data_IF_213322148102
#
_entry.id   IF_213322148102
#
_cell.length_a   1.000
_cell.length_b   1.000
_cell.length_c   1.000
_cell.angle_alpha   90.00
_cell.angle_beta   90.00
_cell.angle_gamma   90.00
#
_symmetry.space_group_name_H-M   'P 1'
#
loop_
_entity.id
_entity.type
_entity.pdbx_description
1 polymer ?
#
# COMPACT_ATOMS: atom_id res chain seq x y z
N UNK A 1 -16.90 -27.67 -22.28
CA UNK A 1 -17.94 -27.40 -20.54
C UNK A 1 -16.86 -27.30 -19.25
N UNK A 2 -16.22 -28.32 -18.89
CA UNK A 2 -15.14 -28.47 -18.17
C UNK A 2 -14.33 -27.36 -18.10
N UNK A 3 -13.65 -26.96 -19.33
CA UNK A 3 -12.53 -25.44 -19.76
C UNK A 3 -13.26 -24.21 -19.55
N UNK A 4 -14.63 -24.05 -19.96
CA UNK A 4 -15.50 -22.93 -19.46
C UNK A 4 -15.81 -22.64 -18.46
N UNK A 5 -16.10 -23.74 -17.08
CA UNK A 5 -16.38 -23.40 -15.74
C UNK A 5 -15.24 -23.30 -15.30
N UNK A 6 -14.22 -23.99 -15.58
CA UNK A 6 -12.96 -23.66 -15.22
C UNK A 6 -12.10 -22.13 -15.01
N UNK A 7 -12.75 -21.61 -16.63
CA UNK A 7 -11.76 -20.34 -16.80
C UNK A 7 -12.95 -19.18 -16.06
N UNK A 8 -14.30 -19.58 -15.74
CA UNK A 8 -15.55 -18.55 -15.17
C UNK A 8 -15.06 -18.24 -13.83
N UNK A 9 -14.90 -19.75 -13.38
CA UNK A 9 -14.10 -19.56 -11.76
C UNK A 9 -13.26 -18.63 -11.01
N UNK A 10 -11.96 -19.13 -12.57
CA UNK A 10 -10.84 -18.75 -12.13
C UNK A 10 -11.24 -17.02 -12.46
N UNK A 11 -12.11 -16.37 -13.14
CA UNK A 11 -12.15 -15.11 -13.49
C UNK A 11 -13.35 -14.46 -12.36
N UNK A 12 -13.98 -15.40 -11.44
CA UNK A 12 -14.47 -14.87 -10.10
C UNK A 12 -13.71 -14.83 -9.24
N UNK A 13 -12.87 -15.89 -8.83
CA UNK A 13 -12.08 -15.65 -8.06
C UNK A 13 -10.60 -14.68 -8.44
N UNK A 14 -10.73 -14.14 -9.79
CA UNK A 14 -9.66 -12.95 -10.17
C UNK A 14 -10.40 -11.59 -9.72
N UNK A 15 -11.91 -11.51 -9.69
CA UNK A 15 -12.60 -10.66 -9.37
C UNK A 15 -12.85 -10.65 -7.86
N UNK A 16 -13.11 -11.14 -7.00
CA UNK A 16 -13.16 -11.12 -5.50
C UNK A 16 -11.57 -10.70 -4.86
N UNK A 17 -10.71 -11.45 -5.58
CA UNK A 17 -9.40 -10.30 -5.04
C UNK A 17 -9.56 -9.46 -5.62
N UNK A 18 -9.29 -9.02 -6.89
CA UNK A 18 -9.53 -7.42 -7.18
C UNK A 18 -10.40 -6.50 -6.23
N UNK A 19 -11.79 -6.86 -6.33
CA UNK A 19 -13.17 -6.51 -4.96
C UNK A 19 -11.94 -6.11 -3.51
N UNK A 20 -11.03 -6.60 -3.26
CA UNK A 20 -10.89 -6.65 -1.74
C UNK A 20 -9.58 -5.62 -1.49
N UNK A 21 -8.99 -5.76 -3.10
CA UNK A 21 -7.89 -4.35 -3.18
C UNK A 21 -8.29 -3.35 -3.54
N UNK A 22 -9.38 -2.80 -4.35
CA UNK A 22 -10.29 -1.95 -4.47
C UNK A 22 -11.02 -1.31 -3.25
N UNK A 23 -11.57 -2.28 -2.44
CA UNK A 23 -12.16 -1.63 -1.12
C UNK A 23 -11.34 -1.52 -0.26
N UNK A 24 -9.99 -1.86 -0.48
CA UNK A 24 -8.59 -1.75 1.05
C UNK A 24 -8.49 -0.22 0.21
N UNK A 25 -8.64 -0.06 -1.07
CA UNK A 25 -7.90 1.36 -1.27
C UNK A 25 -9.02 2.46 -1.15
N UNK A 26 -10.68 2.27 -1.40
CA UNK A 26 -11.24 2.98 -1.19
C UNK A 26 -11.59 3.23 0.66
N UNK A 27 -11.39 2.06 1.29
CA UNK A 27 -11.35 2.69 2.83
C UNK A 27 -9.88 3.82 3.15
N UNK A 28 -8.93 3.44 2.37
CA UNK A 28 -8.13 4.02 3.05
C UNK A 28 -7.86 5.55 2.10
N UNK A 29 -8.87 6.18 1.18
CA UNK A 29 -9.19 7.15 0.68
C UNK A 29 -8.21 8.36 1.31
N UNK A 30 -9.04 8.19 2.56
CA UNK A 30 -8.45 9.72 3.46
C UNK A 30 -7.42 9.43 4.34
N UNK A 31 -6.93 8.38 4.74
CA UNK A 31 -5.55 8.33 5.11
C UNK A 31 -4.15 8.43 4.51
N UNK A 32 -3.88 9.57 5.44
CA UNK A 32 -2.05 10.11 5.19
C UNK A 32 -1.54 9.41 4.55
N UNK A 33 -0.92 9.42 3.61
CA UNK A 33 0.37 8.69 2.94
C UNK A 33 -0.06 7.85 2.24
N UNK A 34 -1.04 7.28 2.35
CA UNK A 34 -1.49 6.21 1.71
C UNK A 34 -0.94 5.80 0.41
N UNK A 35 -0.87 4.91 0.04
CA UNK A 35 -0.08 4.27 -1.41
C UNK A 35 -1.36 3.15 -2.08
N UNK A 36 -2.13 3.83 -2.98
CA UNK A 36 -2.93 2.51 -3.76
C UNK A 36 -2.21 1.49 -4.32
N UNK A 37 -2.69 0.58 -4.52
CA UNK A 37 -2.34 -1.04 -4.52
C UNK A 37 -3.13 -1.16 -5.91
N UNK A 38 -2.94 -1.53 -7.18
CA UNK A 38 -2.97 -2.11 -7.87
C UNK A 38 -3.53 -3.84 -8.12
N UNK A 39 -4.39 -4.45 -8.76
CA UNK A 39 -4.37 -5.08 -9.15
C UNK A 39 -3.50 -6.36 -10.22
N UNK A 40 -2.75 -7.06 -10.67
CA UNK A 40 -2.26 -7.70 -11.56
C UNK A 40 -2.95 -9.28 -11.81
N UNK A 41 -3.02 -9.34 -13.25
CA UNK A 41 -3.55 -9.91 -13.74
C UNK A 41 -2.59 -10.90 -14.14
N UNK A 42 -2.64 -12.32 -14.23
CA UNK A 42 -1.76 -13.03 -15.06
C UNK A 42 -2.82 -14.27 -15.63
N UNK A 43 -2.74 -14.31 -16.87
CA UNK A 43 -3.38 -15.30 -17.49
C UNK A 43 -3.49 -16.72 -17.29
N UNK A 44 -4.94 -17.52 -16.93
CA UNK A 44 -4.90 -18.37 -16.71
C UNK A 44 -4.05 -19.72 -17.26
N UNK A 45 -3.87 -19.21 -18.40
CA UNK A 45 -3.06 -20.33 -19.61
C UNK A 45 -1.36 -20.84 -19.03
N UNK A 46 -1.16 -19.16 -18.58
CA UNK A 46 0.16 -19.50 -17.73
C UNK A 46 0.44 -19.82 -16.40
N UNK A 47 -0.60 -19.84 -15.30
CA UNK A 47 -0.49 -20.49 -14.21
C UNK A 47 -0.40 -22.32 -14.73
N UNK A 48 -1.55 -22.40 -15.42
CA UNK A 48 -1.44 -23.89 -15.91
C UNK A 48 -0.49 -24.89 -16.40
N UNK A 49 0.13 -23.81 -16.89
CA UNK A 49 1.32 -24.27 -17.81
C UNK A 49 3.00 -24.32 -16.30
N UNK A 50 2.52 -23.70 -15.23
CA UNK A 50 3.69 -23.65 -14.21
C UNK A 50 2.85 -24.57 -13.26
N UNK A 51 1.75 -24.65 -13.00
CA UNK A 51 1.55 -25.85 -12.31
C UNK A 51 1.40 -27.28 -12.98
N UNK A 52 1.40 -27.61 -13.96
CA UNK A 52 1.94 -28.63 -15.00
C UNK A 52 3.46 -29.49 -14.37
N UNK A 53 4.29 -28.66 -14.49
CA UNK A 53 5.42 -28.59 -14.13
C UNK A 53 5.52 -28.71 -12.82
N UNK A 54 5.12 -28.36 -11.54
CA UNK A 54 4.97 -28.58 -10.07
C UNK A 54 3.77 -28.86 -9.48
N UNK A 55 4.35 -29.98 -8.89
CA UNK A 55 3.44 -30.85 -7.90
C UNK A 55 3.15 -30.72 -6.91
N UNK A 56 2.48 -29.27 -6.73
CA UNK A 56 2.07 -28.61 -5.23
C UNK A 56 1.06 -27.46 -5.92
N UNK A 57 -0.42 -28.37 -5.43
CA UNK A 57 -1.62 -27.47 -5.12
C UNK A 57 -1.55 -26.06 -4.33
N UNK A 58 -0.90 -25.27 -5.01
CA UNK A 58 -0.96 -23.88 -3.80
C UNK A 58 -1.80 -22.87 -5.01
N UNK A 59 -2.66 -22.16 -4.84
CA UNK A 59 -3.21 -21.09 -5.59
C UNK A 59 -2.58 -20.03 -5.33
N UNK A 60 -1.18 -19.48 -5.73
CA UNK A 60 -0.60 -18.47 -5.27
C UNK A 60 -1.10 -17.32 -5.55
N UNK A 61 -1.50 -16.62 -4.38
CA UNK A 61 -1.85 -15.10 -4.62
C UNK A 61 -1.24 -14.42 -5.47
N UNK A 62 -1.68 -13.37 -6.75
CA UNK A 62 -1.15 -12.83 -7.29
C UNK A 62 -0.65 -11.51 -6.72
N UNK A 63 0.75 -11.11 -7.24
CA UNK A 63 1.03 -9.93 -6.52
C UNK A 63 0.53 -8.47 -6.74
N UNK A 64 0.03 -7.87 -6.01
CA UNK A 64 -0.15 -6.90 -6.23
C UNK A 64 1.10 -5.58 -6.48
N UNK A 65 0.87 -4.47 -7.29
CA UNK A 65 1.37 -3.46 -7.29
C UNK A 65 0.85 -2.65 -6.81
N UNK A 66 1.81 -1.69 -5.42
CA UNK A 66 2.22 -0.39 -5.14
C UNK A 66 2.33 1.01 -6.10
N UNK A 67 1.13 1.70 -6.30
CA UNK A 67 2.08 2.58 -6.60
C UNK A 67 2.29 4.17 -5.85
N UNK A 68 3.33 4.09 -6.10
CA UNK A 68 4.14 5.15 -5.15
C UNK A 68 4.24 6.63 -5.22
N UNK A 69 3.64 6.61 -6.46
CA UNK A 69 3.24 8.06 -6.94
C UNK A 69 3.00 9.32 -6.04
N UNK A 70 2.72 10.05 -5.83
CA UNK A 70 2.98 11.44 -4.53
C UNK A 70 1.49 11.22 -4.51
N UNK A 71 0.57 11.86 -3.50
CA UNK A 71 -0.35 12.16 -2.90
C UNK A 71 -0.68 14.27 -3.39
N UNK A 72 -1.66 14.19 -3.70
CA UNK A 72 -1.45 16.25 -2.97
C UNK A 72 -0.93 16.40 -1.09
N UNK A 73 -0.41 17.37 -1.38
CA UNK A 73 0.18 17.86 -0.41
C UNK A 73 -0.99 19.13 0.18
N UNK A 74 -1.96 18.65 1.46
CA UNK A 74 -2.39 19.30 2.21
C UNK A 74 -1.86 20.28 3.29
N UNK A 75 -1.98 21.69 3.40
CA UNK A 75 -2.12 22.27 4.44
C UNK A 75 -2.42 22.09 5.87
N UNK A 76 -2.02 21.75 7.08
CA UNK A 76 -2.37 21.38 8.14
C UNK A 76 -2.15 22.33 8.97
N UNK A 77 -1.43 23.02 9.24
CA UNK A 77 -0.65 24.25 10.05
C UNK A 77 -0.31 24.01 11.54
N UNK A 78 -0.29 22.11 11.51
CA UNK A 78 0.44 21.68 12.78
C UNK A 78 1.86 21.74 12.82
N UNK A 79 2.74 22.04 13.61
CA UNK A 79 4.23 22.37 13.42
C UNK A 79 5.21 20.69 13.66
N UNK A 80 4.53 19.75 13.59
CA UNK A 80 4.70 18.60 13.74
C UNK A 80 4.40 17.70 12.47
N UNK A 81 3.80 18.17 11.48
CA UNK A 81 3.14 17.16 10.21
C UNK A 81 4.42 17.66 9.56
N UNK A 82 4.56 17.08 8.83
CA UNK A 82 5.80 17.09 7.89
C UNK A 82 5.27 16.01 6.30
N UNK A 83 5.68 16.54 5.28
CA UNK A 83 5.07 16.19 4.00
C UNK A 83 6.48 15.89 3.34
N UNK A 84 7.30 15.14 2.79
CA UNK A 84 7.54 14.42 1.43
C UNK A 84 7.61 15.52 0.16
N UNK A 85 8.33 16.20 -0.55
CA UNK A 85 8.41 16.52 -1.63
C UNK A 85 9.54 15.45 -2.94
N UNK A 86 8.46 14.87 -3.74
CA UNK A 86 9.20 14.05 -4.75
C UNK A 86 9.55 12.46 -3.70
N UNK A 87 10.56 11.92 -4.39
CA UNK A 87 10.56 10.10 -3.87
C UNK A 87 11.39 10.29 -2.67
N UNK A 88 11.06 9.48 -1.99
CA UNK A 88 11.53 8.59 -0.96
C UNK A 88 10.58 8.47 0.13
N UNK A 89 10.68 7.67 1.33
CA UNK A 89 9.97 7.67 2.57
C UNK A 89 10.48 8.34 4.21
N UNK A 90 10.16 8.36 5.19
CA UNK A 90 10.65 8.91 6.17
C UNK A 90 10.97 7.12 7.17
N UNK A 91 12.29 7.21 7.57
CA UNK A 91 12.27 5.88 8.04
C UNK A 91 12.44 5.94 9.55
N UNK A 92 11.72 5.00 10.02
CA UNK A 92 11.05 4.64 11.41
C UNK A 92 11.98 3.24 12.03
N UNK A 93 11.78 3.39 13.15
CA UNK A 93 12.68 2.39 13.93
C UNK A 93 10.91 1.52 14.48
N UNK A 94 11.33 0.17 14.05
CA UNK A 94 10.02 -0.87 14.81
C UNK A 94 11.03 -1.60 15.70
N UNK A 95 10.43 -2.73 15.93
CA UNK A 95 10.46 -3.58 16.98
C UNK A 95 11.70 -4.81 16.08
N UNK A 96 10.98 -4.75 14.66
CA UNK A 96 11.54 -5.58 13.43
C UNK A 96 12.56 -4.76 12.72
N UNK A 97 12.88 -3.83 13.18
CA UNK A 97 14.03 -3.30 12.58
C UNK A 97 13.72 -1.79 11.39
N UNK A 98 14.42 -1.39 10.55
CA UNK A 98 13.76 -0.02 9.80
C UNK A 98 12.71 -0.46 8.96
N UNK A 99 11.30 0.65 9.65
CA UNK A 99 10.39 0.18 8.34
C UNK A 99 10.50 2.03 8.07
N UNK A 100 9.55 2.13 6.97
CA UNK A 100 9.46 3.28 5.71
C UNK A 100 7.72 3.36 5.82
N UNK A 101 7.52 5.00 5.87
CA UNK A 101 6.44 5.14 5.63
C UNK A 101 6.28 6.64 4.97
N UNK A 102 5.21 7.62 4.21
CA UNK A 102 4.68 8.16 3.97
C UNK A 102 3.62 9.25 4.97
N UNK A 103 3.43 8.74 5.93
CA UNK A 103 2.64 9.39 6.52
C UNK A 103 3.43 10.14 7.68
N UNK A 104 3.39 11.19 7.65
CA UNK A 104 4.04 12.45 7.99
C UNK A 104 3.53 13.29 9.49
N UNK A 105 2.23 12.60 10.00
CA UNK A 105 1.82 12.75 11.18
C UNK A 105 2.51 12.61 12.03
N UNK A 106 3.41 13.36 13.03
CA UNK A 106 4.13 12.95 14.04
C UNK A 106 3.64 13.68 15.41
N UNK A 107 4.11 12.93 16.37
CA UNK A 107 3.94 13.63 17.82
C UNK A 107 5.16 13.26 18.93
N UNK A 108 5.11 14.33 19.66
CA UNK A 108 6.31 14.08 20.99
C UNK A 108 5.82 13.13 21.83
N UNK A 109 6.54 11.94 22.05
CA UNK A 109 6.27 11.15 23.44
C UNK A 109 6.83 11.79 24.46
N UNK A 110 6.67 10.66 25.76
CA UNK A 110 6.98 11.61 27.35
C UNK A 110 8.92 11.25 27.34
N UNK A 111 9.44 11.34 26.18
CA UNK A 111 10.74 11.38 26.14
C UNK A 111 11.40 11.85 25.45
N UNK A 112 10.43 12.89 24.73
CA UNK A 112 10.63 13.85 23.65
C UNK A 112 11.23 13.72 22.60
N UNK A 113 10.95 12.40 22.28
CA UNK A 113 11.34 12.02 20.53
C UNK A 113 9.96 11.92 19.70
N UNK A 114 10.57 12.26 18.48
CA UNK A 114 9.07 12.25 17.51
C UNK A 114 8.78 10.70 17.34
N UNK A 115 7.43 10.30 17.17
CA UNK A 115 7.09 9.12 17.01
C UNK A 115 5.47 9.20 15.74
N UNK A 116 5.35 7.92 15.44
CA UNK A 116 4.04 8.19 14.55
C UNK A 116 2.98 8.02 15.35
N UNK A 117 1.82 7.41 15.22
CA UNK A 117 0.42 7.44 15.17
C UNK A 117 0.95 6.00 16.72
N UNK A 118 1.69 5.01 16.06
CA UNK A 118 1.54 3.72 16.64
C UNK A 118 3.14 3.82 17.78
N UNK A 119 3.25 5.07 17.90
CA UNK A 119 4.58 5.07 18.85
C UNK A 119 5.90 4.84 18.53
N UNK A 120 6.46 4.76 17.26
CA UNK A 120 7.17 4.33 16.53
C UNK A 120 7.96 5.39 16.19
N UNK A 121 9.58 5.53 16.87
CA UNK A 121 10.27 6.64 16.86
C UNK A 121 11.04 7.12 15.19
N UNK A 122 10.87 8.18 14.98
CA UNK A 122 11.37 9.00 13.71
C UNK A 122 13.01 8.71 13.75
N UNK A 123 13.51 7.59 12.47
CA UNK A 123 14.97 7.97 12.52
C UNK A 123 15.33 9.37 11.57
N UNK A 124 16.36 10.40 12.36
CA UNK A 124 17.20 11.08 11.39
C UNK A 124 18.90 10.08 11.00
N UNK A 125 19.48 11.15 10.83
CA UNK A 125 21.05 10.50 10.72
C UNK A 125 21.66 9.43 11.41
N UNK A 126 21.54 10.34 12.75
CA UNK A 126 22.48 9.56 13.62
C UNK A 126 21.49 8.74 14.50
N UNK A 127 20.49 8.64 14.50
CA UNK A 127 19.40 7.67 15.20
C UNK A 127 18.30 8.68 15.66
N UNK A 128 17.21 7.92 16.71
CA UNK A 128 15.86 8.79 17.01
C UNK A 128 15.91 10.11 16.93
N UNK A 129 15.26 10.62 16.35
CA UNK A 129 15.32 12.39 16.23
C UNK A 129 14.88 12.65 17.93
N UNK A 130 15.39 13.02 18.77
CA UNK A 130 14.91 13.86 20.16
C UNK A 130 14.86 14.87 20.55
N UNK A 131 14.25 15.84 20.75
CA UNK A 131 13.59 17.07 21.19
C UNK A 131 14.40 17.47 22.55
N UNK A 132 14.93 18.04 23.18
CA UNK A 132 15.28 17.87 24.62
C UNK A 132 13.91 19.03 25.35
N UNK A 133 13.40 18.46 26.66
CA UNK A 133 12.70 18.79 27.44
C UNK A 133 12.40 19.99 27.67
N UNK A 134 13.02 20.82 27.46
CA UNK A 134 13.59 22.42 27.40
C UNK A 134 13.47 23.16 26.23
N UNK A 135 13.12 22.45 25.09
CA UNK A 135 12.66 22.91 24.08
C UNK A 135 10.75 23.14 23.39
N UNK A 136 10.96 24.41 23.38
CA UNK A 136 9.75 24.44 23.34
C UNK A 136 9.33 24.13 21.36
N UNK A 137 7.92 23.14 21.76
CA UNK A 137 7.94 22.90 20.25
C UNK A 137 7.21 23.82 19.11
N UNK A 138 7.05 25.22 19.60
CA UNK A 138 6.50 26.23 19.42
C UNK A 138 7.90 26.75 18.60
N UNK A 139 8.87 26.69 19.17
CA UNK A 139 10.33 26.94 18.13
C UNK A 139 11.30 26.14 17.12
N UNK A 140 10.24 24.55 17.42
CA UNK A 140 10.70 24.19 15.44
C UNK A 140 10.78 24.45 14.67
N UNK A 141 12.39 24.36 14.40
CA UNK A 141 12.31 25.28 12.81
C UNK A 141 12.87 23.80 12.07
N UNK A 142 12.38 24.00 11.26
CA UNK A 142 12.58 22.62 10.15
C UNK A 142 13.52 23.36 8.56
N UNK A 143 14.36 22.88 7.97
CA UNK A 143 15.00 23.68 6.50
C UNK A 143 14.69 22.71 5.74
N UNK A 144 14.83 23.04 4.75
CA UNK A 144 14.15 22.44 3.77
C UNK A 144 14.76 20.91 3.25
N UNK A 145 16.25 21.07 3.83
CA UNK A 145 16.87 20.24 3.81
C UNK A 145 17.16 18.72 5.09
N UNK A 146 15.41 18.59 5.89
CA UNK A 146 15.28 18.00 6.48
C UNK A 146 16.07 18.52 8.05
N UNK A 147 16.50 19.53 7.79
CA UNK A 147 17.58 19.33 9.69
C UNK A 147 16.58 20.19 10.36
N UNK A 148 16.39 19.29 11.74
CA UNK A 148 15.88 20.05 12.99
C UNK A 148 16.35 21.21 13.65
N UNK A 149 15.85 22.20 13.82
CA UNK A 149 16.67 22.90 14.67
C UNK A 149 15.64 23.50 15.82
N UNK A 150 16.63 23.49 16.88
CA UNK A 150 15.45 24.16 18.08
C UNK A 150 15.96 25.05 18.57
N UNK A 151 15.85 26.41 18.89
CA UNK A 151 16.39 27.41 19.56
C UNK A 151 17.49 27.42 18.57
N UNK A 152 17.71 27.38 17.76
CA UNK A 152 18.65 28.02 16.98
C UNK A 152 19.94 27.01 16.89
N UNK A 153 19.82 25.66 17.34
CA UNK A 153 21.02 24.28 17.21
C UNK A 153 20.28 23.23 16.47
N UNK A 154 20.88 22.77 15.45
CA UNK A 154 20.81 21.89 14.82
C UNK A 154 21.01 20.86 15.57
N UNK A 155 19.90 20.14 15.64
CA UNK A 155 19.69 18.70 16.37
C UNK A 155 19.86 17.33 15.85
N UNK A 156 19.66 17.83 15.05
CA UNK A 156 19.57 16.23 13.72
C UNK A 156 19.09 16.53 12.19
N UNK A 157 19.01 15.36 11.40
CA UNK A 157 18.57 15.20 10.10
C UNK A 157 17.56 14.49 10.29
N UNK A 158 16.31 14.39 9.55
CA UNK A 158 15.10 13.76 9.45
C UNK A 158 16.34 12.79 7.83
N UNK A 159 15.44 11.16 8.23
CA UNK A 159 16.74 10.65 7.95
C UNK A 159 15.50 9.94 7.05
N UNK A 160 15.60 10.39 5.57
CA UNK A 160 14.73 10.22 3.81
C UNK A 160 15.62 9.20 3.37
N UNK A 161 14.89 8.06 3.30
CA UNK A 161 15.40 7.02 2.00
C UNK A 161 14.98 6.39 0.62
N UNK A 162 15.23 5.97 -0.07
CA UNK A 162 14.85 5.51 -1.43
C UNK A 162 14.62 4.10 -1.61
N UNK A 163 14.61 3.47 -0.84
CA UNK A 163 14.55 2.04 -1.42
C UNK A 163 14.20 1.70 -2.68
N UNK A 164 14.80 0.77 -3.45
CA UNK A 164 14.74 0.65 -4.48
C UNK A 164 13.97 -1.03 -5.08
N UNK A 165 13.02 -1.20 -3.81
CA UNK A 165 12.04 -2.38 -3.83
C UNK A 165 11.41 -2.65 -2.64
N UNK A 166 10.16 -2.24 -2.06
CA UNK A 166 9.55 -2.01 -1.13
C UNK A 166 7.98 -3.21 -0.94
N UNK A 167 7.81 -3.31 0.15
CA UNK A 167 6.21 -4.12 0.39
C UNK A 167 5.61 -3.51 1.57
N UNK A 168 4.29 -3.54 1.50
CA UNK A 168 3.54 -3.02 2.53
C UNK A 168 3.70 -4.14 3.67
N UNK A 169 3.58 -3.57 4.86
CA UNK A 169 3.81 -4.22 6.44
C UNK A 169 2.71 -4.45 7.08
N UNK A 170 1.89 -3.64 6.34
CA UNK A 170 0.25 -3.31 7.16
C UNK A 170 0.13 -1.46 8.19
N UNK A 171 -0.84 -1.53 8.70
CA UNK A 171 -0.73 0.24 9.18
C UNK A 171 0.50 1.14 8.48
N UNK A 172 0.10 1.15 7.20
CA UNK A 172 0.69 2.54 6.20
C UNK A 172 2.23 2.61 6.43
N UNK A 173 2.93 1.11 7.03
CA UNK A 173 4.22 0.79 6.81
C UNK A 173 4.86 0.00 5.74
N UNK A 174 5.88 0.26 5.17
CA UNK A 174 6.30 0.08 4.12
C UNK A 174 7.61 -0.65 4.72
N UNK A 175 8.50 -1.98 4.24
CA UNK A 175 9.67 -2.60 3.93
C UNK A 175 10.16 -2.85 3.08
N UNK A 176 11.46 -2.71 2.89
CA UNK A 176 12.42 -3.01 1.90
C UNK A 176 12.98 -3.98 2.37
N UNK A 177 13.02 -5.04 0.80
CA UNK A 177 13.26 -6.30 0.30
C UNK A 177 14.98 -6.37 1.01
N UNK A 178 15.16 -7.77 1.74
CA UNK A 178 16.79 -8.11 1.66
C UNK A 178 17.89 -7.44 0.92
N UNK A 179 17.27 -7.47 -0.63
CA UNK A 179 18.06 -7.33 -1.59
C UNK A 179 18.34 -6.00 -2.24
N UNK A 180 17.10 -5.03 -1.48
CA UNK A 180 16.88 -4.15 -1.90
C UNK A 180 18.21 -2.81 -1.88
N UNK A 181 18.66 -2.21 -2.65
CA UNK A 181 19.63 -1.18 -2.37
C UNK A 181 19.19 -0.17 -1.65
N UNK A 182 18.91 0.53 -0.39
CA UNK A 182 18.79 1.59 -0.37
C UNK A 182 19.50 2.90 -0.31
N UNK A 183 19.20 3.85 -1.28
CA UNK A 183 19.72 4.88 -1.70
C UNK A 183 19.11 5.87 -0.88
N UNK A 184 20.22 7.16 -0.45
CA UNK A 184 19.52 7.93 0.42
C UNK A 184 18.87 9.08 -0.64
N UNK A 185 17.95 9.58 -0.41
CA UNK A 185 17.05 10.40 -1.46
C UNK A 185 17.84 11.79 -1.57
N UNK A 186 18.92 11.90 -3.25
CA UNK A 186 19.42 12.84 -3.28
C UNK A 186 18.85 14.07 -3.07
N UNK A 187 17.86 14.39 -3.65
CA UNK A 187 16.99 16.04 -2.98
C UNK A 187 15.78 15.46 -1.94
N UNK A 188 16.06 15.95 -0.99
CA UNK A 188 15.33 15.55 0.12
C UNK A 188 14.60 17.07 0.15
N UNK A 189 13.37 17.19 0.18
CA UNK A 189 12.07 18.61 -0.06
C UNK A 189 11.48 18.35 1.49
N UNK A 190 11.47 18.26 2.72
CA UNK A 190 10.18 18.34 3.39
C UNK A 190 9.53 19.95 3.75
N UNK A 191 7.98 19.49 3.37
CA UNK A 191 7.34 21.11 3.71
C UNK A 191 6.69 20.34 5.30
N UNK A 192 7.06 21.58 5.86
CA UNK A 192 6.33 21.63 7.87
C UNK A 192 5.15 22.16 7.23
N UNK A 193 4.29 21.47 8.41
CA UNK A 193 2.96 21.89 8.38
C UNK A 193 1.85 21.50 7.10
N UNK A 194 2.69 20.23 6.60
CA UNK A 194 1.82 19.53 5.89
C UNK A 194 1.49 18.34 5.54
N UNK A 195 0.62 17.08 5.26
CA UNK A 195 0.54 16.30 4.67
C UNK A 195 0.14 15.78 3.57
N UNK A 196 1.01 14.92 3.22
CA UNK A 196 0.47 13.74 2.05
C UNK A 196 -0.76 13.04 1.86
N UNK A 197 -1.68 13.59 1.40
CA UNK A 197 -3.13 12.47 1.51
C UNK A 197 -2.63 11.34 0.71
N UNK A 198 -3.39 10.17 0.83
CA UNK A 198 -3.63 9.56 -0.16
C UNK A 198 -3.68 9.39 -1.50
N UNK A 199 -3.22 8.75 -2.27
CA UNK A 199 -3.00 8.97 -3.91
C UNK A 199 -4.10 8.17 -5.00
N UNK A 200 -5.08 7.69 -3.93
CA UNK A 200 -6.36 7.16 -3.91
C UNK A 200 -7.15 7.81 -4.91
N UNK A 201 -8.05 7.74 -5.88
CA UNK A 201 -9.03 8.55 -6.49
C UNK A 201 -10.34 8.30 -5.81
N UNK A 202 -11.16 8.19 -5.03
CA UNK A 202 -12.50 7.68 -4.67
C UNK A 202 -13.41 7.17 -5.69
N UNK A 203 -13.86 8.25 -6.73
CA UNK A 203 -14.53 8.22 -7.99
C UNK A 203 -13.90 7.33 -9.16
N UNK A 204 -13.05 7.05 -9.35
CA UNK A 204 -12.21 6.36 -9.96
C UNK A 204 -12.28 4.71 -9.61
N UNK A 205 -12.29 4.52 -8.11
CA UNK A 205 -12.20 3.40 -7.35
C UNK A 205 -13.45 2.43 -7.39
N UNK A 206 -14.32 3.15 -7.38
CA UNK A 206 -16.00 3.25 -7.31
C UNK A 206 -16.12 2.83 -8.60
N UNK A 207 -15.93 3.77 -9.80
CA UNK A 207 -16.05 2.69 -10.97
C UNK A 207 -15.61 1.22 -11.30
N UNK A 208 -14.25 1.19 -10.61
CA UNK A 208 -13.12 -0.10 -10.72
C UNK A 208 -14.42 -0.90 -10.02
N UNK A 209 -14.72 -0.63 -8.68
CA UNK A 209 -15.66 -1.83 -8.31
C UNK A 209 -17.02 -2.25 -8.71
N UNK A 210 -17.64 -0.86 -9.71
CA UNK A 210 -18.62 -1.16 -10.33
C UNK A 210 -18.75 -2.31 -11.48
N UNK A 211 -17.60 -2.27 -12.27
CA UNK A 211 -16.92 -2.88 -13.25
C UNK A 211 -16.34 -4.51 -12.84
N UNK A 212 -15.66 -4.28 -12.03
CA UNK A 212 -15.68 -5.50 -11.44
C UNK A 212 -16.69 -6.63 -11.05
N UNK A 213 -17.78 -6.01 -9.99
CA UNK A 213 -18.75 -6.90 -9.61
C UNK A 213 -19.71 -7.23 -11.15
N UNK A 214 -19.82 -6.38 -12.18
CA UNK A 214 -19.94 -6.72 -13.07
C UNK A 214 -19.68 -8.10 -14.12
N UNK A 215 -18.33 -8.10 -13.59
CA UNK A 215 -17.51 -8.93 -14.02
C UNK A 215 -17.92 -9.85 -13.59
N UNK A 216 -17.62 -10.36 -12.07
CA UNK A 216 -18.24 -11.46 -11.23
C UNK A 216 -19.29 -11.93 -11.85
N UNK A 217 -20.92 -10.56 -11.75
CA UNK A 217 -21.93 -11.33 -11.75
C UNK A 217 -22.07 -12.13 -13.50
N UNK A 218 -21.31 -11.64 -14.15
CA UNK A 218 -21.37 -12.14 -15.86
C UNK A 218 -20.23 -13.46 -15.31
N UNK A 219 -19.57 -14.08 -15.09
CA UNK A 219 -18.72 -14.92 -14.48
C UNK A 219 -19.98 -16.43 -14.06
N UNK A 220 -20.60 -15.29 -13.23
CA UNK A 220 -21.91 -16.31 -12.40
C UNK A 220 -22.41 -16.72 -13.09
N UNK A 221 -23.19 -15.61 -14.56
CA UNK A 221 -24.16 -16.16 -15.07
C UNK A 221 -23.75 -17.49 -15.95
N UNK A 222 -22.76 -17.10 -16.18
CA UNK A 222 -21.81 -18.56 -17.21
C UNK A 222 -21.75 -20.17 -16.72
N UNK A 223 -21.50 -19.51 -15.26
CA UNK A 223 -21.78 -20.93 -14.95
C UNK A 223 -23.26 -21.62 -14.08
N UNK A 224 -23.68 -20.73 -14.27
CA UNK A 224 -25.60 -21.41 -14.23
C UNK A 224 -25.53 -22.10 -15.99
N UNK A 225 -25.10 -20.81 -16.57
CA UNK A 225 -25.46 -21.69 -17.95
C UNK A 225 -25.32 -23.03 -18.76
N UNK A 226 -23.91 -23.15 -17.69
CA UNK A 226 -22.76 -24.11 -17.93
C UNK A 226 -24.04 -25.49 -17.06
N UNK A 227 -24.27 -25.04 -15.83
CA UNK A 227 -25.08 -25.85 -14.97
C UNK A 227 -26.09 -26.52 -15.47
N UNK A 228 -27.19 -25.60 -15.98
CA UNK A 228 -28.47 -25.26 -16.88
C UNK A 228 -28.14 -26.81 -18.06
N UNK A 229 -27.49 -26.24 -18.70
CA UNK A 229 -26.89 -27.52 -19.94
C UNK A 229 -26.72 -28.84 -19.66
N UNK A 230 -25.91 -28.79 -18.48
CA UNK A 230 -25.37 -30.35 -17.94
C UNK A 230 -26.68 -30.69 -17.51
N UNK A 231 -27.73 -30.15 -16.24
CA UNK A 231 -28.87 -30.85 -15.82
C UNK A 231 -29.64 -31.46 -16.78
N UNK A 232 -29.80 -30.74 -18.38
CA UNK A 232 -30.68 -30.57 -19.31
C UNK A 232 -30.24 -32.20 -20.32
N UNK A 233 -28.62 -32.47 -20.37
CA UNK A 233 -27.86 -33.46 -20.64
C UNK A 233 -28.51 -34.33 -20.05
N UNK A 234 -28.07 -34.31 -18.60
CA UNK A 234 -28.31 -35.59 -17.63
C UNK A 234 -30.26 -36.81 -17.48
N UNK A 235 -31.13 -35.33 -18.43
CA UNK A 235 -32.31 -35.84 -17.51
C UNK A 235 -32.24 -36.23 -19.15
N UNK A 236 -32.25 -35.53 -20.27
CA UNK A 236 -33.08 -35.95 -21.53
C UNK A 236 -31.89 -37.45 -22.19
N UNK A 237 -30.49 -37.50 -21.27
CA UNK A 237 -29.96 -38.67 -22.23
C UNK A 237 -30.47 -40.34 -20.85
N UNK A 238 -30.61 -39.40 -19.78
CA UNK A 238 -31.19 -40.37 -18.43
C UNK A 238 -32.75 -40.85 -18.84
N UNK A 239 -33.12 -40.26 -19.94
CA UNK A 239 -34.51 -40.82 -20.24
C UNK A 239 -34.61 -41.76 -21.69
N UNK A 240 -33.95 -41.57 -22.50
CA UNK A 240 -33.52 -42.93 -23.55
C UNK A 240 -33.12 -44.17 -22.72
N UNK A 241 -33.53 -44.86 -21.77
CA UNK A 241 -33.63 -46.85 -21.38
C UNK A 241 -34.91 -46.82 -21.30
#
# INVERSE_FOLDING_TARGET
MLRGLYSAASGMLSAIYAQEIITNNLANSETVGFKRDIPVYKSFSTLLQREMKRDTRQTKMEATFTDLTQGQLIPTGNNLNFALGGKGFFALLTLQGVAYTRDGNFSLNNKGRLVNSEGFPLLGEKGPISIPSNGSVKNLKFNKKGEVIVEGKAIGQIRVDNPSSLYKQGNNLFKAYNSAKTEKAKEIFIKKGYLESSNVNIIEEMVNLIENFRLYEANQKVIQSEDSTLNKICNEIGLIR
#
